data_IF_334390931855
#
_entry.id   IF_334390931855
#
_cell.length_a   1.000
_cell.length_b   1.000
_cell.length_c   1.000
_cell.angle_alpha   90.00
_cell.angle_beta   90.00
_cell.angle_gamma   90.00
#
_symmetry.space_group_name_H-M   'P 1'
#
loop_
_entity.id
_entity.type
_entity.pdbx_description
1 polymer ?
#
# COMPACT_ATOMS: atom_id res chain seq x y z
N UNK A 1 -18.28 -10.40 17.12
CA UNK A 1 -16.98 -11.21 17.70
C UNK A 1 -16.70 -11.38 19.18
N UNK A 2 -17.26 -10.09 20.19
CA UNK A 2 -17.14 -10.49 21.06
C UNK A 2 -18.53 -10.97 22.12
N UNK A 3 -19.53 -10.86 20.63
CA UNK A 3 -20.81 -11.44 20.96
C UNK A 3 -20.82 -13.18 20.93
N UNK A 4 -19.74 -13.47 20.28
CA UNK A 4 -19.70 -14.69 20.33
C UNK A 4 -18.12 -15.67 21.48
N UNK A 5 -18.03 -14.80 21.91
CA UNK A 5 -16.58 -15.04 23.10
C UNK A 5 -16.81 -14.67 24.11
N UNK A 6 -17.28 -15.49 25.18
CA UNK A 6 -17.54 -15.38 26.56
C UNK A 6 -17.08 -14.30 27.50
N UNK A 7 -15.48 -13.91 26.74
CA UNK A 7 -14.74 -13.38 27.74
C UNK A 7 -14.20 -12.06 26.85
N UNK A 8 -14.06 -10.82 27.16
CA UNK A 8 -13.58 -9.19 27.12
C UNK A 8 -12.03 -9.82 27.35
N UNK A 9 -11.44 -10.46 26.32
CA UNK A 9 -9.96 -10.26 26.17
C UNK A 9 -9.34 -9.23 25.20
N UNK A 10 -7.89 -8.64 25.62
CA UNK A 10 -7.26 -7.35 24.98
C UNK A 10 -6.97 -8.36 23.68
N UNK A 11 -7.43 -7.82 22.75
CA UNK A 11 -7.62 -7.95 21.35
C UNK A 11 -5.89 -7.44 20.85
N UNK A 12 -5.20 -8.29 20.43
CA UNK A 12 -3.95 -7.82 19.40
C UNK A 12 -4.51 -7.83 17.81
N UNK A 13 -4.15 -6.60 17.36
CA UNK A 13 -4.72 -6.45 15.87
C UNK A 13 -3.49 -6.30 14.84
N UNK A 14 -2.83 -6.92 14.25
CA UNK A 14 -1.82 -7.46 13.43
C UNK A 14 -2.38 -6.14 11.92
N UNK A 15 -2.27 -5.13 11.51
CA UNK A 15 -1.74 -4.64 10.75
C UNK A 15 -1.40 -5.13 9.40
N UNK A 16 -1.68 -5.81 8.30
CA UNK A 16 -0.95 -5.76 7.10
C UNK A 16 -1.32 -5.20 5.70
N UNK A 17 -0.73 -4.34 4.83
CA UNK A 17 -1.07 -4.29 3.39
C UNK A 17 0.15 -4.59 2.46
N UNK A 18 -0.22 -4.31 0.77
CA UNK A 18 0.35 -4.67 -0.26
C UNK A 18 0.32 -3.24 -0.81
N UNK A 19 1.51 -3.21 -1.50
CA UNK A 19 1.88 -1.75 -2.42
C UNK A 19 1.96 -1.82 -3.89
N UNK A 20 2.03 -1.04 -4.35
CA UNK A 20 2.24 -1.20 -5.99
C UNK A 20 2.97 -0.05 -6.66
N UNK A 21 3.99 -0.03 -7.75
CA UNK A 21 4.34 1.02 -8.40
C UNK A 21 3.12 2.07 -8.77
N UNK A 22 3.07 3.42 -8.39
CA UNK A 22 1.90 4.09 -8.60
C UNK A 22 1.84 4.34 -10.31
N UNK A 23 2.01 4.84 -10.92
CA UNK A 23 1.96 5.03 -12.21
C UNK A 23 1.31 3.48 -12.79
N UNK A 24 1.67 2.26 -12.50
CA UNK A 24 1.26 0.55 -13.01
C UNK A 24 0.00 0.82 -12.07
N UNK A 25 -0.49 0.95 -10.74
CA UNK A 25 -1.38 0.99 -10.24
C UNK A 25 -2.23 1.76 -10.85
N UNK A 26 -2.18 3.06 -10.48
CA UNK A 26 -3.15 4.37 -11.40
C UNK A 26 -3.90 3.16 -12.77
N UNK A 27 -2.97 3.42 -13.77
CA UNK A 27 -3.45 2.32 -14.95
C UNK A 27 -4.42 1.58 -14.57
N UNK A 28 -3.62 0.00 -13.95
CA UNK A 28 -4.32 -0.94 -13.46
C UNK A 28 -5.84 -0.19 -13.15
N UNK A 29 -6.06 0.65 -12.40
CA UNK A 29 -7.42 0.96 -11.68
C UNK A 29 -8.52 1.63 -12.87
N UNK A 30 -7.63 2.87 -13.57
CA UNK A 30 -7.89 3.37 -14.80
C UNK A 30 -8.54 2.05 -15.29
N UNK A 31 -8.25 1.00 -15.67
CA UNK A 31 -8.82 -0.39 -16.64
C UNK A 31 -9.85 -0.77 -16.16
N UNK A 32 -9.51 -0.70 -14.74
CA UNK A 32 -10.72 -1.43 -14.26
C UNK A 32 -11.97 -1.01 -14.35
N UNK A 33 -12.17 0.27 -13.70
CA UNK A 33 -13.16 1.32 -13.91
C UNK A 33 -13.57 1.64 -15.26
N UNK A 34 -13.18 1.21 -16.34
CA UNK A 34 -13.44 1.67 -17.86
C UNK A 34 -14.02 0.01 -17.91
N UNK A 35 -14.12 -0.69 -17.12
CA UNK A 35 -14.92 -2.13 -17.34
C UNK A 35 -15.98 -1.89 -16.23
N UNK A 36 -16.50 -0.99 -15.40
CA UNK A 36 -17.57 -0.57 -14.75
C UNK A 36 -17.12 -0.59 -13.11
N UNK A 37 -15.99 -0.79 -12.64
CA UNK A 37 -15.40 -0.62 -11.13
C UNK A 37 -15.68 1.03 -10.83
N UNK A 38 -16.55 0.66 -9.80
CA UNK A 38 -16.75 1.74 -9.08
C UNK A 38 -16.29 2.09 -7.23
N UNK A 39 -16.31 1.39 -6.73
CA UNK A 39 -16.37 0.96 -5.11
C UNK A 39 -17.73 1.91 -4.69
N UNK A 40 -18.31 2.40 -5.21
CA UNK A 40 -19.56 3.65 -4.51
C UNK A 40 -20.19 3.20 -3.29
N UNK A 41 -19.90 1.79 -3.15
CA UNK A 41 -20.39 1.30 -1.67
C UNK A 41 -19.39 1.42 -0.57
N UNK A 42 -18.34 2.35 -1.27
CA UNK A 42 -17.27 2.36 0.19
C UNK A 42 -18.13 3.69 0.81
N UNK A 43 -17.55 3.39 1.97
CA UNK A 43 -17.93 4.60 3.24
C UNK A 43 -17.81 5.69 3.60
N UNK A 44 -16.55 5.68 3.19
CA UNK A 44 -15.18 6.37 3.87
C UNK A 44 -15.26 7.74 4.49
N UNK A 45 -15.25 6.42 6.06
CA UNK A 45 -15.64 6.88 7.65
C UNK A 45 -14.47 8.09 7.81
N UNK A 46 -15.09 9.05 8.63
CA UNK A 46 -13.68 9.73 8.92
C UNK A 46 -14.45 10.56 9.95
N UNK A 47 -14.04 10.99 11.02
CA UNK A 47 -14.42 11.90 12.11
C UNK A 47 -15.64 11.41 12.46
N UNK A 48 -16.03 10.19 12.45
CA UNK A 48 -17.35 9.34 12.98
C UNK A 48 -18.40 9.38 11.85
N UNK A 49 -18.53 10.18 10.61
CA UNK A 49 -19.22 10.25 9.31
C UNK A 49 -18.47 9.94 8.08
N UNK A 50 -19.63 9.72 6.84
CA UNK A 50 -19.42 9.57 5.68
C UNK A 50 -18.95 11.12 5.05
N UNK A 51 -18.43 11.46 3.97
CA UNK A 51 -18.20 12.69 3.09
C UNK A 51 -19.66 12.80 2.71
N UNK A 52 -19.83 14.05 2.65
CA UNK A 52 -21.11 14.89 1.93
C UNK A 52 -20.59 14.76 0.29
N UNK A 53 -21.77 14.72 -0.60
CA UNK A 53 -21.14 14.85 -2.25
C UNK A 53 -20.42 16.23 -2.37
N UNK A 54 -20.62 17.08 -1.65
CA UNK A 54 -19.83 18.32 -1.72
C UNK A 54 -18.32 18.19 -1.87
N UNK A 55 -17.72 17.33 -0.50
CA UNK A 55 -17.06 17.07 0.22
C UNK A 55 -16.26 15.97 -1.10
N UNK A 56 -16.62 15.29 -1.21
CA UNK A 56 -16.22 13.82 -2.22
C UNK A 56 -17.21 14.03 -3.69
N UNK A 57 -17.60 14.65 -4.50
CA UNK A 57 -18.09 14.65 -5.87
C UNK A 57 -17.72 13.43 -6.25
N UNK A 58 -18.90 12.48 -7.32
CA UNK A 58 -18.62 11.62 -8.37
C UNK A 58 -17.90 11.83 -9.16
N UNK A 59 -16.74 10.99 -10.29
CA UNK A 59 -16.56 11.14 -11.24
C UNK A 59 -17.55 11.06 -12.40
N UNK A 60 -18.66 10.46 -11.95
CA UNK A 60 -19.34 10.37 -13.40
C UNK A 60 -20.82 10.33 -12.91
N UNK A 61 -21.77 10.26 -14.02
CA UNK A 61 -22.77 10.20 -13.55
C UNK A 61 -23.46 8.30 -13.96
N UNK A 62 -24.77 8.18 -13.33
CA UNK A 62 -25.30 6.50 -13.66
C UNK A 62 -24.98 6.44 -12.39
N UNK A 63 -24.55 4.96 -13.39
CA UNK A 63 -24.18 3.35 -13.12
C UNK A 63 -22.67 3.36 -12.57
N UNK A 64 -22.57 3.48 -13.17
CA UNK A 64 -20.61 3.47 -12.98
C UNK A 64 -19.82 4.39 -14.42
N UNK A 65 -18.49 4.35 -14.55
CA UNK A 65 -17.68 5.11 -15.43
C UNK A 65 -17.25 4.10 -16.24
N UNK A 66 -18.09 3.54 -16.97
CA UNK A 66 -17.65 2.78 -18.22
C UNK A 66 -17.55 3.03 -18.91
N UNK A 67 -15.95 2.88 -19.93
CA UNK A 67 -15.73 3.46 -21.44
C UNK A 67 -15.29 4.58 -21.11
N UNK A 68 -14.64 5.25 -19.97
CA UNK A 68 -14.16 6.48 -19.51
C UNK A 68 -12.92 6.39 -19.94
N UNK A 69 -12.06 7.35 -20.80
CA UNK A 69 -11.00 7.42 -21.66
C UNK A 69 -9.68 7.76 -20.40
N UNK A 70 -8.59 7.76 -20.89
CA UNK A 70 -7.18 8.01 -19.82
C UNK A 70 -7.84 9.35 -19.73
N UNK A 71 -8.00 10.64 -20.52
CA UNK A 71 -7.74 11.77 -20.38
C UNK A 71 -9.08 12.04 -19.53
N UNK A 72 -10.26 11.60 -19.36
CA UNK A 72 -10.85 11.84 -18.84
C UNK A 72 -11.06 11.27 -17.27
N UNK A 73 -10.56 10.31 -16.95
CA UNK A 73 -9.82 9.71 -16.11
C UNK A 73 -9.01 10.49 -14.60
N UNK A 74 -8.20 11.29 -15.79
CA UNK A 74 -6.95 12.22 -15.30
C UNK A 74 -7.49 13.53 -14.88
N UNK A 75 -8.63 14.13 -15.75
CA UNK A 75 -9.03 14.92 -15.74
C UNK A 75 -9.42 15.57 -13.94
N UNK A 76 -11.01 14.32 -14.07
CA UNK A 76 -11.78 14.47 -12.95
C UNK A 76 -10.99 15.14 -11.10
N UNK A 77 -11.26 15.68 -11.06
CA UNK A 77 -10.14 16.26 -9.60
C UNK A 77 -10.53 15.17 -8.60
N UNK A 78 -11.86 15.14 -8.31
CA UNK A 78 -12.14 14.19 -6.78
C UNK A 78 -11.45 12.40 -7.43
N UNK A 79 -11.19 12.41 -8.56
CA UNK A 79 -10.68 11.36 -8.30
C UNK A 79 -9.89 10.15 -7.39
N UNK A 80 -10.88 9.55 -6.69
CA UNK A 80 -9.67 8.65 -5.71
C UNK A 80 -8.78 7.50 -6.44
N UNK A 81 -8.36 7.90 -7.56
CA UNK A 81 -7.43 6.88 -8.10
C UNK A 81 -6.36 7.91 -7.39
N UNK A 82 -6.32 9.10 -7.71
CA UNK A 82 -4.86 10.04 -7.31
C UNK A 82 -4.55 9.91 -5.87
N UNK A 83 -3.39 9.29 -5.46
CA UNK A 83 -2.90 9.35 -4.59
C UNK A 83 -3.78 8.34 -3.48
N UNK A 84 -4.06 7.49 -3.84
CA UNK A 84 -4.76 6.31 -3.45
C UNK A 84 -4.17 5.84 -2.00
N UNK A 85 -3.11 5.16 -2.38
CA UNK A 85 -1.91 4.59 -1.25
C UNK A 85 -2.18 5.70 -0.13
N UNK A 86 -1.58 6.95 -0.27
CA UNK A 86 -0.96 7.29 0.47
C UNK A 86 -2.53 8.20 1.45
N UNK A 87 -3.56 8.30 0.66
CA UNK A 87 -4.57 8.28 1.39
C UNK A 87 -5.34 7.53 2.22
N UNK A 88 -5.33 6.14 1.63
CA UNK A 88 -5.85 4.86 2.30
C UNK A 88 -4.88 4.90 3.65
N UNK A 89 -3.51 5.19 3.37
CA UNK A 89 -2.55 4.49 4.62
C UNK A 89 -2.35 5.93 5.75
N UNK A 90 -2.75 7.24 5.45
CA UNK A 90 -2.86 8.44 6.04
C UNK A 90 -4.23 8.06 6.95
N UNK A 91 -4.04 8.61 8.30
CA UNK A 91 -4.79 8.95 9.42
C UNK A 91 -5.49 10.46 8.72
N UNK A 92 -6.83 10.57 8.15
CA UNK A 92 -7.51 11.70 7.13
C UNK A 92 -8.11 12.75 8.81
N UNK A 93 -8.30 11.99 9.88
CA UNK A 93 -8.41 13.19 10.59
C UNK A 93 -7.89 14.08 10.97
N UNK A 94 -5.98 14.06 10.57
CA UNK A 94 -5.35 15.22 10.57
C UNK A 94 -5.28 15.81 9.99
N UNK A 95 -5.77 16.07 8.72
CA UNK A 95 -6.49 17.00 7.53
C UNK A 95 -7.92 17.30 7.57
N UNK A 96 -8.40 17.29 8.49
CA UNK A 96 -9.98 17.59 8.12
C UNK A 96 -10.60 16.50 7.04
N UNK A 97 -10.41 15.31 7.24
CA UNK A 97 -10.84 14.78 6.56
C UNK A 97 -10.94 14.35 4.67
N UNK A 98 -12.13 14.62 4.10
CA UNK A 98 -12.15 15.02 3.19
C UNK A 98 -12.76 16.60 2.83
N UNK A 99 -12.99 17.44 3.81
CA UNK A 99 -12.98 18.81 3.81
C UNK A 99 -11.78 19.38 3.62
N UNK A 100 -11.50 20.11 2.12
CA UNK A 100 -10.51 20.09 1.77
C UNK A 100 -9.97 21.50 1.97
N UNK A 101 -11.03 22.28 2.77
CA UNK A 101 -11.03 23.92 2.62
C UNK A 101 -10.52 24.61 4.30
N UNK A 102 -10.03 22.85 4.54
CA UNK A 102 -9.36 23.28 6.28
C UNK A 102 -7.88 23.80 6.89
N UNK A 103 -6.99 23.87 5.49
CA UNK A 103 -5.95 24.49 5.25
C UNK A 103 -5.79 23.96 3.83
N UNK A 104 -4.22 24.83 3.41
CA UNK A 104 -3.80 24.60 1.71
C UNK A 104 -3.56 23.10 1.76
N UNK A 105 -3.36 23.07 0.26
CA UNK A 105 -3.37 21.74 -0.40
C UNK A 105 -1.75 21.44 -0.07
N UNK A 106 -1.32 21.91 -0.22
CA UNK A 106 0.46 21.52 0.04
C UNK A 106 0.93 21.10 1.82
N UNK A 107 -0.19 22.06 2.70
CA UNK A 107 0.29 21.93 3.78
C UNK A 107 -0.55 20.11 4.29
N UNK A 108 -1.83 19.93 3.46
CA UNK A 108 -3.01 18.59 3.94
C UNK A 108 -1.50 17.38 2.74
N UNK A 109 -0.96 17.64 1.92
CA UNK A 109 -0.48 16.50 1.36
C UNK A 109 0.89 16.14 1.77
N UNK A 110 1.29 17.61 3.08
CA UNK A 110 2.76 16.90 3.77
C UNK A 110 2.55 15.98 4.93
N UNK A 111 1.08 16.39 5.73
CA UNK A 111 0.17 15.65 6.73
C UNK A 111 0.03 14.54 6.08
N UNK A 112 -0.49 14.29 5.27
CA UNK A 112 -0.97 12.80 4.80
C UNK A 112 -0.13 12.20 4.16
N UNK A 113 1.22 12.47 4.01
CA UNK A 113 2.44 11.67 3.18
C UNK A 113 3.00 10.96 4.56
N UNK A 114 3.23 11.91 5.60
CA UNK A 114 3.96 11.69 6.53
C UNK A 114 3.24 10.99 7.54
N UNK A 115 1.91 11.31 7.95
CA UNK A 115 0.95 10.18 8.34
C UNK A 115 1.09 8.36 7.41
N UNK A 116 0.71 8.70 6.70
CA UNK A 116 0.93 7.38 5.69
C UNK A 116 2.37 6.93 5.85
N UNK A 117 3.48 7.57 5.66
CA UNK A 117 4.98 6.64 6.39
C UNK A 117 4.85 6.07 7.44
N UNK A 118 4.37 6.41 8.49
CA UNK A 118 4.45 6.32 9.68
C UNK A 118 3.68 5.48 10.38
N UNK A 119 2.26 5.31 9.82
CA UNK A 119 1.08 3.80 9.95
C UNK A 119 2.23 2.91 8.73
N UNK A 120 2.22 2.81 7.82
CA UNK A 120 2.88 2.05 7.14
C UNK A 120 4.35 1.38 7.64
N UNK A 121 5.17 2.23 8.41
CA UNK A 121 6.08 2.11 9.02
C UNK A 121 5.56 0.95 10.62
N UNK A 122 4.40 1.58 10.83
CA UNK A 122 4.41 0.44 12.11
C UNK A 122 3.27 -0.98 11.83
N UNK A 123 2.78 -0.96 10.82
CA UNK A 123 2.11 -2.16 10.80
C UNK A 123 3.02 -3.11 10.20
N UNK A 124 2.65 -4.76 11.35
CA UNK A 124 2.83 -5.49 11.72
C UNK A 124 3.75 -6.19 9.84
N UNK A 125 3.12 -5.63 8.99
CA UNK A 125 3.84 -6.37 7.84
C UNK A 125 3.54 -5.98 6.58
N UNK A 126 4.11 -5.42 5.51
CA UNK A 126 3.76 -5.04 4.23
C UNK A 126 4.63 -5.75 3.20
N UNK A 127 3.89 -5.53 2.19
CA UNK A 127 4.85 -6.05 0.73
C UNK A 127 4.65 -5.13 -0.38
N UNK A 128 5.83 -5.29 -1.47
CA UNK A 128 5.73 -4.97 -2.85
C UNK A 128 5.23 -5.86 -4.32
N UNK A 129 4.37 -5.14 -4.83
CA UNK A 129 3.56 -6.12 -6.04
C UNK A 129 4.83 -6.89 -6.96
N UNK A 130 6.04 -5.84 -6.87
CA UNK A 130 6.81 -5.99 -7.53
C UNK A 130 7.93 -6.87 -7.29
N UNK A 131 7.61 -7.29 -6.03
CA UNK A 131 8.77 -7.78 -5.55
C UNK A 131 7.98 -9.69 -4.27
N UNK A 132 7.55 -10.44 -5.24
CA UNK A 132 6.70 -11.10 -4.89
C UNK A 132 7.34 -11.79 -3.98
N UNK A 133 8.65 -12.91 -4.71
CA UNK A 133 9.26 -13.69 -3.19
C UNK A 133 9.54 -13.15 -2.19
N UNK A 134 10.14 -12.10 -2.19
CA UNK A 134 10.94 -11.28 -1.04
C UNK A 134 9.47 -10.79 0.07
N UNK A 135 8.29 -10.67 -0.49
CA UNK A 135 7.40 -10.35 0.19
C UNK A 135 6.63 -11.67 0.70
N UNK A 136 6.94 -13.01 0.28
CA UNK A 136 6.96 -14.16 1.10
C UNK A 136 7.92 -14.91 1.87
N UNK A 137 8.68 -14.05 1.66
CA UNK A 137 10.00 -14.59 2.64
C UNK A 137 9.55 -13.49 3.79
N UNK A 138 9.82 -12.64 3.80
CA UNK A 138 9.24 -11.49 4.72
C UNK A 138 7.98 -11.52 5.34
N UNK A 139 6.89 -12.11 4.93
CA UNK A 139 5.95 -12.30 5.82
C UNK A 139 6.05 -13.72 6.69
N UNK A 140 6.73 -14.38 5.77
CA UNK A 140 6.90 -15.68 6.52
C UNK A 140 7.80 -15.43 7.65
N UNK A 141 8.49 -15.12 7.79
CA UNK A 141 9.45 -14.52 8.80
C UNK A 141 8.60 -13.85 10.09
N UNK A 142 7.82 -12.81 9.60
CA UNK A 142 7.02 -11.94 10.40
C UNK A 142 6.54 -12.65 11.34
N UNK A 143 5.51 -13.98 10.87
CA UNK A 143 4.45 -14.23 11.46
C UNK A 143 4.49 -15.64 11.96
N UNK A 144 5.94 -16.40 11.68
CA UNK A 144 6.34 -17.56 11.83
C UNK A 144 5.45 -18.92 11.10
N UNK A 145 4.97 -18.61 9.65
CA UNK A 145 4.52 -19.06 9.19
C UNK A 145 5.05 -19.61 7.69
N UNK A 146 4.24 -20.56 7.06
CA UNK A 146 4.96 -20.86 5.74
C UNK A 146 3.84 -21.34 4.65
N UNK A 147 3.63 -20.86 3.62
CA UNK A 147 2.59 -20.70 2.43
C UNK A 147 3.16 -22.30 2.15
N UNK A 148 2.34 -23.12 1.43
CA UNK A 148 1.70 -24.22 0.60
C UNK A 148 2.72 -24.23 -0.36
N UNK A 149 2.62 -23.15 -1.15
CA UNK A 149 2.89 -22.62 -2.72
C UNK A 149 4.03 -21.77 -2.34
N UNK A 150 5.20 -21.62 -3.47
CA UNK A 150 6.03 -20.42 -3.52
C UNK A 150 5.13 -19.61 -4.60
N UNK A 151 5.59 -18.15 -3.91
CA UNK A 151 4.79 -17.30 -5.32
C UNK A 151 6.08 -16.84 -6.47
N UNK A 152 5.06 -16.78 -7.28
CA UNK A 152 5.41 -16.57 -8.51
C UNK A 152 5.33 -14.95 -9.44
N UNK A 153 6.55 -14.18 -9.55
CA UNK A 153 6.53 -13.64 -9.73
C UNK A 153 6.12 -13.12 -10.68
N UNK A 154 4.88 -12.05 -11.42
CA UNK A 154 3.86 -11.79 -12.89
C UNK A 154 4.56 -10.52 -12.83
N UNK A 155 5.18 -10.40 -14.04
CA UNK A 155 5.65 -8.62 -14.04
C UNK A 155 4.75 -8.19 -15.72
N UNK A 156 4.46 -9.64 -16.21
CA UNK A 156 3.36 -9.10 -17.30
C UNK A 156 1.59 -8.76 -16.92
N UNK A 157 1.37 -7.70 -17.01
CA UNK A 157 0.35 -7.04 -16.12
C UNK A 157 -1.17 -6.31 -17.13
N UNK A 158 -1.91 -5.99 -16.98
CA UNK A 158 -3.05 -5.41 -17.38
C UNK A 158 -1.96 -3.56 -17.86
N UNK A 159 -2.03 -3.34 -16.94
CA UNK A 159 -0.82 -2.34 -16.64
C UNK A 159 0.25 -2.24 -17.33
N UNK A 160 1.00 -3.16 -17.86
CA UNK A 160 2.12 -3.42 -18.56
C UNK A 160 1.89 -3.01 -19.76
N UNK A 161 0.31 -3.87 -20.41
CA UNK A 161 -0.01 -3.68 -21.37
C UNK A 161 -0.47 -1.91 -21.66
N UNK A 162 -1.11 -1.53 -21.10
CA UNK A 162 -1.66 -0.45 -21.02
C UNK A 162 -0.38 0.74 -21.01
N UNK A 163 0.66 0.44 -20.49
CA UNK A 163 1.75 1.05 -20.36
C UNK A 163 2.62 1.81 -21.65
N UNK A 164 2.51 -0.10 -22.18
CA UNK A 164 2.81 0.70 -23.67
C UNK A 164 2.21 1.12 -24.72
N UNK A 165 0.96 1.37 -24.50
CA UNK A 165 0.27 2.01 -25.57
C UNK A 165 0.24 3.53 -25.39
N UNK A 166 0.80 4.50 -24.20
CA UNK A 166 0.11 5.55 -23.87
C UNK A 166 1.57 6.21 -24.11
N UNK A 167 1.60 7.89 -24.42
CA UNK A 167 2.62 8.65 -24.44
C UNK A 167 3.55 8.59 -23.15
N UNK A 168 4.76 9.22 -23.63
CA UNK A 168 5.58 9.73 -21.81
C UNK A 168 4.82 10.93 -21.75
N UNK A 169 3.99 11.65 -22.22
CA UNK A 169 3.65 13.07 -21.28
C UNK A 169 2.38 12.33 -20.61
N UNK A 170 1.25 11.68 -20.88
CA UNK A 170 0.66 11.21 -20.17
C UNK A 170 1.04 10.35 -18.95
N UNK A 171 2.32 9.54 -19.00
CA UNK A 171 3.37 9.08 -17.84
C UNK A 171 3.51 9.88 -17.23
N UNK A 172 4.35 11.01 -17.50
CA UNK A 172 4.66 12.30 -16.90
C UNK A 172 3.16 12.77 -15.86
N UNK A 173 2.39 13.06 -16.85
CA UNK A 173 0.94 13.43 -15.81
C UNK A 173 0.48 12.88 -15.35
N UNK A 174 0.26 11.33 -14.76
CA UNK A 174 0.28 10.40 -14.30
C UNK A 174 0.94 10.29 -12.80
N UNK A 175 2.47 10.54 -12.86
CA UNK A 175 3.25 10.89 -12.36
C UNK A 175 3.38 12.07 -10.93
N UNK A 176 2.62 12.86 -11.78
CA UNK A 176 2.33 14.33 -11.08
C UNK A 176 1.42 14.44 -10.51
N UNK A 177 0.21 13.43 -10.66
CA UNK A 177 -0.97 13.27 -10.11
C UNK A 177 -0.70 12.76 -9.25
N UNK A 178 -0.15 11.30 -8.94
CA UNK A 178 0.05 10.38 -7.82
C UNK A 178 1.66 10.59 -7.29
N UNK A 179 2.07 11.72 -7.32
CA UNK A 179 3.53 12.24 -6.14
C UNK A 179 3.43 12.26 -4.99
N UNK A 180 2.60 11.79 -4.00
CA UNK A 180 2.79 11.21 -2.51
C UNK A 180 2.90 9.85 -3.07
N UNK A 181 2.06 9.61 -3.86
CA UNK A 181 1.82 7.80 -3.75
C UNK A 181 3.77 7.77 -4.48
N UNK A 182 4.09 8.30 -4.74
CA UNK A 182 5.75 7.77 -5.63
C UNK A 182 6.21 7.86 -4.34
N UNK A 183 6.57 9.19 -3.53
CA UNK A 183 7.09 9.47 -2.53
C UNK A 183 7.10 8.68 -1.82
N UNK A 184 5.49 7.84 -1.24
CA UNK A 184 5.28 6.51 -0.04
C UNK A 184 6.15 5.30 -1.03
N UNK A 185 5.76 5.01 -2.17
CA UNK A 185 6.32 3.66 -2.57
C UNK A 185 7.87 4.11 -2.77
N UNK A 186 8.88 4.98 -2.73
CA UNK A 186 9.97 5.02 -2.89
C UNK A 186 10.07 4.78 -1.13
N UNK A 187 9.96 5.05 0.05
CA UNK A 187 9.82 5.05 1.04
C UNK A 187 9.56 3.39 1.56
N UNK A 188 8.71 3.67 1.23
CA UNK A 188 8.01 1.59 1.32
C UNK A 188 9.37 0.88 0.44
N UNK A 189 9.73 0.61 -0.21
CA UNK A 189 10.87 -0.01 -1.15
C UNK A 189 12.32 0.02 -0.12
N UNK A 190 12.39 1.27 0.11
CA UNK A 190 13.63 1.20 0.77
C UNK A 190 13.64 0.72 2.12
N UNK A 191 12.79 0.86 3.24
CA UNK A 191 12.03 0.05 4.69
C UNK A 191 11.68 -1.20 4.30
N UNK A 192 11.36 -1.62 3.37
CA UNK A 192 11.39 -3.58 2.89
C UNK A 192 12.30 -4.24 2.45
N UNK A 193 13.57 -3.70 1.89
CA UNK A 193 14.78 -4.16 1.61
C UNK A 193 15.54 -3.74 2.83
N UNK A 194 15.29 -2.28 3.75
CA UNK A 194 15.95 -2.46 5.04
C UNK A 194 16.05 -3.63 5.82
N UNK A 195 14.01 -4.22 6.09
CA UNK A 195 13.60 -5.05 7.03
C UNK A 195 14.36 -6.31 6.31
N UNK A 196 14.26 -7.11 5.06
CA UNK A 196 14.64 -7.86 4.73
C UNK A 196 16.58 -7.93 4.83
N UNK A 197 17.38 -7.16 4.41
CA UNK A 197 18.76 -6.96 4.99
C UNK A 197 18.67 -7.60 6.58
N UNK A 198 18.17 -6.82 7.28
CA UNK A 198 18.12 -7.20 8.93
C UNK A 198 17.63 -8.85 9.27
N UNK A 199 17.28 -9.04 8.69
CA UNK A 199 16.51 -10.88 9.01
C UNK A 199 17.77 -11.46 8.29
N UNK A 200 18.13 -11.21 7.21
CA UNK A 200 19.33 -12.36 6.84
C UNK A 200 20.59 -11.95 7.31
N UNK A 201 21.11 -10.67 8.19
CA UNK A 201 22.09 -10.40 8.92
C UNK A 201 21.97 -11.03 9.85
N UNK A 202 20.97 -11.39 10.90
CA UNK A 202 20.05 -11.60 11.79
C UNK A 202 20.26 -13.31 11.89
N UNK A 203 20.37 -14.02 10.40
CA UNK A 203 20.39 -15.52 9.90
C UNK A 203 22.04 -15.71 10.12
N UNK A 204 22.80 -15.35 9.21
CA UNK A 204 23.81 -15.29 9.18
C UNK A 204 25.04 -15.44 10.31
N UNK A 205 24.43 -14.04 11.50
CA UNK A 205 25.17 -14.21 12.68
C UNK A 205 24.22 -15.20 13.64
N UNK A 206 23.22 -15.79 13.14
CA UNK A 206 22.91 -17.12 13.89
C UNK A 206 23.59 -18.33 13.43
N UNK A 207 23.91 -18.30 12.28
CA UNK A 207 24.48 -19.04 11.64
C UNK A 207 25.96 -19.65 12.01
N UNK A 208 26.70 -18.33 11.84
CA UNK A 208 28.05 -18.12 12.68
C UNK A 208 27.92 -18.44 14.31
N UNK A 209 27.00 -17.63 15.19
CA UNK A 209 27.36 -18.23 16.08
C UNK A 209 26.66 -19.68 17.18
N UNK A 210 25.89 -19.96 15.75
CA UNK A 210 25.60 -21.48 15.80
C UNK A 210 26.80 -22.40 15.70
N UNK A 211 27.78 -22.30 14.78
CA UNK A 211 28.89 -22.69 14.79
C UNK A 211 29.92 -22.36 15.48
N UNK A 212 30.27 -21.36 16.01
CA UNK A 212 31.43 -20.75 17.42
C UNK A 212 30.06 -21.85 18.69
N UNK A 213 29.22 -21.96 18.94
CA UNK A 213 28.76 -22.72 20.37
C UNK A 213 28.63 -24.06 20.03
N UNK A 214 28.96 -25.02 18.90
CA UNK A 214 29.37 -25.87 18.57
C UNK A 214 30.51 -26.29 18.57
N UNK A 215 31.72 -25.50 18.35
CA UNK A 215 32.88 -25.60 17.93
C UNK A 215 33.62 -25.73 20.08
N UNK A 216 32.66 -24.62 20.91
CA UNK A 216 33.09 -24.29 21.89
C UNK A 216 32.21 -25.78 23.11
N UNK A 217 31.51 -26.23 22.20
CA UNK A 217 31.14 -27.39 23.17
C UNK A 217 32.07 -29.13 22.72
N UNK A 218 32.50 -29.25 21.54
CA UNK A 218 33.76 -30.04 21.44
C UNK A 218 35.13 -29.83 21.57
N UNK A 219 35.58 -29.04 21.98
CA UNK A 219 37.09 -28.69 22.48
C UNK A 219 37.30 -28.30 24.34
N UNK A 220 36.41 -28.99 24.68
CA UNK A 220 36.03 -28.99 26.45
C UNK A 220 36.53 -30.53 26.96
N UNK A 221 36.41 -32.08 26.13
CA UNK A 221 36.65 -32.84 26.42
C UNK A 221 38.25 -33.39 25.89
N UNK A 222 39.14 -32.83 26.32
CA UNK A 222 40.61 -33.80 26.71
C UNK A 222 40.83 -33.94 27.99
#
# INVERSE_FOLDING_TARGET
MDQTERESSKRRYFYITLLREPVARFLSEYRHVQRGATWKTARHLCGGRSPTKKELPPCFEGKDWSDVTLEQFMNCKSNLAINRQTRMLADLTLVGCYNQSVMTKHQREVIMLASAKQNLQRMAFFGLCEYQKLTQYLFEHTFHLKFLQPFQQLNETRSSLTLSEINEEDVQRIKDLNRLDIELYQFAKSLLFQRYSFLNNSKNTIESESKEVIDQIFESDV
#
